data_IF_193169106874
#
_entry.id   IF_193169106874
#
_cell.length_a   1.000
_cell.length_b   1.000
_cell.length_c   1.000
_cell.angle_alpha   90.00
_cell.angle_beta   90.00
_cell.angle_gamma   90.00
#
_symmetry.space_group_name_H-M   'P 1'
#
loop_
_entity.id
_entity.type
_entity.pdbx_description
1 polymer ?
#
# COMPACT_ATOMS: atom_id res chain seq x y z
N UNK A 1 -43.82 -25.52 19.36
CA UNK A 1 -42.34 -25.82 18.74
C UNK A 1 -41.78 -24.44 18.86
N UNK A 2 -40.57 -24.25 19.61
CA UNK A 2 -40.07 -23.14 19.67
C UNK A 2 -39.04 -23.33 18.63
N UNK A 3 -39.44 -21.63 17.56
CA UNK A 3 -38.46 -21.22 16.71
C UNK A 3 -36.83 -21.45 17.44
N UNK A 4 -35.95 -21.95 16.67
CA UNK A 4 -34.22 -21.59 17.32
C UNK A 4 -34.05 -20.14 17.20
N UNK A 5 -33.55 -19.47 17.87
CA UNK A 5 -32.93 -18.63 17.87
C UNK A 5 -31.92 -18.50 17.13
N UNK A 6 -31.90 -18.25 15.30
CA UNK A 6 -31.10 -17.67 14.94
C UNK A 6 -29.24 -16.88 15.74
N UNK A 7 -28.64 -17.59 15.60
CA UNK A 7 -27.20 -17.02 16.63
C UNK A 7 -26.79 -15.86 15.69
N UNK A 8 -27.18 -14.57 15.88
CA UNK A 8 -26.52 -13.85 15.16
C UNK A 8 -24.60 -13.65 15.73
N UNK A 9 -23.88 -13.96 14.54
CA UNK A 9 -22.58 -13.87 14.33
C UNK A 9 -22.20 -12.22 15.37
N UNK A 10 -21.80 -12.68 16.75
CA UNK A 10 -21.68 -10.99 16.71
C UNK A 10 -20.65 -11.06 16.52
N UNK A 11 -19.88 -9.50 16.44
CA UNK A 11 -19.03 -8.40 16.05
C UNK A 11 -17.82 -9.17 16.90
N UNK A 12 -16.56 -9.56 16.71
CA UNK A 12 -15.42 -10.21 17.50
C UNK A 12 -14.40 -8.70 17.11
N UNK A 13 -13.69 -8.72 18.72
CA UNK A 13 -12.72 -8.20 18.14
C UNK A 13 -11.40 -8.64 18.32
N UNK A 14 -10.57 -8.33 17.23
CA UNK A 14 -9.12 -8.51 17.09
C UNK A 14 -8.01 -7.98 18.23
N UNK A 15 -7.84 -8.92 19.26
CA UNK A 15 -7.11 -9.01 20.23
C UNK A 15 -5.79 -9.47 19.91
N UNK A 16 -4.71 -8.78 21.04
CA UNK A 16 -3.53 -9.06 20.75
C UNK A 16 -3.36 -10.58 20.63
N UNK A 17 -4.11 -11.06 21.80
CA UNK A 17 -3.80 -12.91 22.00
C UNK A 17 -4.66 -13.56 20.65
N UNK A 18 -5.78 -12.98 20.23
CA UNK A 18 -6.43 -13.95 19.56
C UNK A 18 -5.69 -13.54 17.96
N UNK A 19 -4.94 -12.29 17.85
CA UNK A 19 -4.20 -11.76 16.25
C UNK A 19 -3.51 -13.20 16.57
N UNK A 20 -2.51 -13.39 17.41
CA UNK A 20 -1.14 -14.26 17.68
C UNK A 20 -1.71 -15.39 17.49
N UNK A 21 -3.14 -16.10 18.30
CA UNK A 21 -3.55 -17.75 17.70
C UNK A 21 -3.73 -17.67 16.30
N UNK A 22 -4.56 -16.70 15.25
CA UNK A 22 -4.64 -16.48 14.49
C UNK A 22 -3.38 -16.68 13.15
N UNK A 23 -2.67 -16.08 13.57
CA UNK A 23 -1.29 -16.10 13.15
C UNK A 23 -0.07 -17.64 13.10
N UNK A 24 -0.50 -18.14 13.88
CA UNK A 24 0.19 -19.40 14.74
C UNK A 24 -0.84 -20.67 13.18
N UNK A 25 -2.28 -20.47 13.44
CA UNK A 25 -3.04 -21.26 12.73
C UNK A 25 -2.91 -20.83 11.43
N UNK A 26 -2.52 -19.45 11.03
CA UNK A 26 -1.94 -19.19 9.43
C UNK A 26 -0.62 -19.76 8.86
N UNK A 27 -0.23 -20.04 9.97
CA UNK A 27 1.51 -20.57 10.18
C UNK A 27 1.11 -22.34 9.30
N UNK A 28 0.53 -22.93 10.11
CA UNK A 28 -0.15 -24.41 9.71
C UNK A 28 -0.39 -24.29 8.67
N UNK A 29 -1.59 -23.68 8.26
CA UNK A 29 -2.18 -23.63 6.91
C UNK A 29 -1.07 -23.20 5.39
N UNK A 30 -0.12 -22.31 5.84
CA UNK A 30 1.14 -22.17 4.85
C UNK A 30 2.52 -23.07 4.85
N UNK A 31 2.02 -23.94 5.93
CA UNK A 31 3.14 -25.24 5.92
C UNK A 31 2.56 -26.28 5.24
N UNK A 32 1.22 -26.87 5.29
CA UNK A 32 0.72 -27.42 4.31
C UNK A 32 0.19 -27.31 3.57
N UNK A 33 0.53 -25.37 2.40
CA UNK A 33 0.42 -24.95 1.28
C UNK A 33 1.93 -24.46 0.73
N UNK A 34 2.52 -25.26 0.39
CA UNK A 34 4.11 -24.68 -0.37
C UNK A 34 3.92 -24.14 -1.11
N UNK A 35 3.13 -23.92 -1.70
CA UNK A 35 2.37 -23.20 -3.09
C UNK A 35 2.13 -21.84 -3.35
N UNK A 36 1.64 -21.61 -1.97
CA UNK A 36 0.86 -20.18 -1.10
C UNK A 36 2.05 -19.48 -0.65
N UNK A 37 2.42 -18.54 -1.32
CA UNK A 37 3.47 -17.16 -0.81
C UNK A 37 3.01 -16.29 -0.32
N UNK A 38 2.55 -15.40 0.87
CA UNK A 38 2.01 -14.25 1.17
C UNK A 38 2.75 -13.27 2.33
N UNK A 39 3.04 -12.22 1.41
CA UNK A 39 4.26 -11.15 2.35
C UNK A 39 3.70 -10.91 3.94
N UNK A 40 4.41 -10.17 4.08
CA UNK A 40 4.46 -9.79 5.54
C UNK A 40 3.12 -8.93 6.13
N UNK A 41 2.85 -8.27 5.26
CA UNK A 41 1.75 -7.27 5.36
C UNK A 41 0.70 -7.56 4.72
N UNK A 42 0.65 -8.81 4.14
CA UNK A 42 -1.06 -9.64 3.62
C UNK A 42 -1.16 -10.35 4.71
N UNK A 43 -0.07 -10.99 5.27
CA UNK A 43 -0.26 -11.86 6.24
C UNK A 43 -0.92 -10.97 7.69
N UNK A 44 -0.05 -10.17 8.07
CA UNK A 44 -0.88 -9.22 9.22
C UNK A 44 -2.31 -9.54 8.87
N UNK A 45 -2.97 -8.34 8.31
CA UNK A 45 -4.20 -8.23 7.39
C UNK A 45 -4.84 -9.39 7.85
N UNK A 46 -4.54 -11.22 7.40
CA UNK A 46 -5.10 -11.75 7.29
C UNK A 46 -5.50 -12.28 8.78
N UNK A 47 -4.39 -11.98 9.52
CA UNK A 47 -4.54 -12.68 10.87
C UNK A 47 -5.39 -11.90 11.57
N UNK A 48 -5.07 -10.11 11.30
CA UNK A 48 -6.24 -9.74 12.07
C UNK A 48 -7.99 -10.23 11.31
N UNK A 49 -7.85 -10.35 10.05
CA UNK A 49 -8.99 -11.04 10.06
C UNK A 49 -9.96 -11.98 10.11
N UNK A 50 -8.94 -12.92 10.68
CA UNK A 50 -9.15 -14.34 10.93
C UNK A 50 -9.27 -13.96 12.47
N UNK A 51 -9.05 -12.79 13.15
CA UNK A 51 -8.92 -13.11 14.94
C UNK A 51 -10.37 -12.10 14.68
N UNK A 52 -10.94 -11.61 13.71
CA UNK A 52 -12.19 -10.99 14.02
C UNK A 52 -13.27 -12.63 14.05
N UNK A 53 -13.00 -13.79 13.44
CA UNK A 53 -14.33 -14.64 12.98
C UNK A 53 -14.42 -15.53 14.15
N UNK A 54 -15.38 -15.81 14.06
CA UNK A 54 -15.70 -17.03 15.38
C UNK A 54 -15.00 -18.28 15.30
N UNK A 55 -15.29 -18.81 17.18
CA UNK A 55 -14.40 -20.15 16.99
C UNK A 55 -14.06 -20.82 16.33
N UNK A 56 -13.11 -21.94 15.87
CA UNK A 56 -13.49 -22.84 14.89
C UNK A 56 -13.68 -22.69 13.88
N UNK A 57 -13.38 -21.22 13.22
CA UNK A 57 -13.71 -20.77 11.84
C UNK A 57 -12.14 -21.01 11.12
N UNK A 58 -12.86 -21.85 10.06
CA UNK A 58 -11.57 -22.55 9.08
C UNK A 58 -10.54 -21.35 8.63
N UNK A 59 -9.47 -21.89 8.48
CA UNK A 59 -8.64 -20.60 8.33
C UNK A 59 -8.32 -21.14 6.34
N UNK A 60 -8.74 -20.32 5.74
CA UNK A 60 -8.74 -19.82 4.11
C UNK A 60 -8.08 -18.63 3.57
N UNK A 61 -7.62 -18.76 2.49
CA UNK A 61 -6.99 -17.58 2.04
C UNK A 61 -7.71 -16.35 1.36
N UNK A 62 -7.32 -15.40 1.90
CA UNK A 62 -8.51 -14.52 1.51
C UNK A 62 -8.01 -13.55 0.01
N UNK A 63 -9.72 -13.27 -0.21
CA UNK A 63 -9.68 -13.02 -1.89
C UNK A 63 -10.02 -11.87 -1.86
N UNK A 64 -9.79 -11.01 -0.85
CA UNK A 64 -10.91 -9.76 -0.87
C UNK A 64 -9.63 -8.65 -0.96
N UNK A 65 -10.05 -7.62 -1.76
CA UNK A 65 -8.96 -5.96 -2.02
C UNK A 65 -8.41 -6.00 -1.46
N UNK A 66 -8.44 -5.84 -0.31
CA UNK A 66 -7.58 -4.88 0.55
C UNK A 66 -6.31 -5.96 1.14
N UNK A 67 -6.68 -7.48 0.67
CA UNK A 67 -5.12 -8.27 1.00
C UNK A 67 -4.98 -8.57 -0.79
N UNK A 68 -5.22 -8.24 -1.80
CA UNK A 68 -4.28 -8.42 -3.29
C UNK A 68 -3.59 -7.24 -2.77
N UNK A 69 -4.10 -5.92 -2.49
CA UNK A 69 -3.50 -4.71 -2.61
C UNK A 69 -2.08 -4.59 -1.39
N UNK A 70 -2.33 -5.50 0.11
CA UNK A 70 -1.21 -5.72 0.74
C UNK A 70 -0.06 -6.73 0.06
N UNK A 71 -0.47 -8.02 -0.36
CA UNK A 71 0.61 -8.84 -1.34
C UNK A 71 1.16 -8.09 -2.26
N UNK A 72 0.37 -7.27 -2.88
CA UNK A 72 1.10 -6.23 -4.12
C UNK A 72 2.08 -5.09 -3.57
N UNK A 73 1.99 -4.73 -2.43
CA UNK A 73 3.25 -3.83 -1.08
C UNK A 73 3.97 -4.87 -1.17
N UNK A 74 3.60 -5.75 -0.52
CA UNK A 74 4.76 -6.63 -0.36
C UNK A 74 5.68 -7.56 -1.19
N UNK A 75 5.23 -7.50 -2.34
CA UNK A 75 6.12 -7.90 -3.96
C UNK A 75 6.83 -6.18 -4.36
N UNK A 76 6.68 -5.33 -4.01
CA UNK A 76 7.14 -3.58 -4.74
C UNK A 76 8.12 -3.97 -3.40
N UNK A 77 8.12 -4.11 -2.06
CA UNK A 77 8.99 -4.16 -1.10
C UNK A 77 10.23 -5.48 -1.02
N UNK A 78 9.80 -6.09 -1.81
CA UNK A 78 10.38 -7.49 -2.20
C UNK A 78 11.83 -6.97 -2.44
N UNK A 79 13.28 -7.03 -2.58
CA UNK A 79 14.45 -6.50 -2.31
C UNK A 79 14.90 -6.91 -4.32
N UNK A 80 13.96 -7.52 -4.46
CA UNK A 80 14.31 -7.84 -6.19
C UNK A 80 13.80 -6.98 -7.78
N UNK A 81 12.90 -6.47 -6.79
CA UNK A 81 12.53 -5.28 -8.09
C UNK A 81 13.40 -3.63 -8.00
N UNK A 82 14.34 -3.77 -7.00
CA UNK A 82 14.98 -2.44 -6.71
C UNK A 82 16.15 -2.31 -7.97
N UNK A 83 15.70 -3.30 -9.47
CA UNK A 83 16.12 -3.23 -10.87
C UNK A 83 15.84 -1.67 -11.12
N UNK A 84 16.36 -0.60 -10.44
CA UNK A 84 16.17 0.38 -10.92
C UNK A 84 16.12 1.92 -10.30
N UNK A 85 16.21 1.57 -9.29
CA UNK A 85 16.31 3.07 -7.94
C UNK A 85 17.47 2.60 -6.99
N UNK A 86 18.08 2.08 -7.01
CA UNK A 86 19.48 2.75 -6.31
C UNK A 86 19.48 4.16 -7.03
N UNK A 87 18.74 5.01 -6.66
CA UNK A 87 19.32 6.51 -7.15
C UNK A 87 20.75 6.61 -6.62
N UNK A 88 21.75 6.40 -7.79
CA UNK A 88 23.42 6.67 -7.16
C UNK A 88 23.16 7.81 -6.19
N UNK A 89 23.99 7.35 -5.33
CA UNK A 89 23.86 8.78 -4.31
C UNK A 89 24.50 10.34 -5.08
N UNK A 90 25.30 9.89 -5.56
CA UNK A 90 25.76 10.94 -6.81
C UNK A 90 24.36 11.30 -7.96
N UNK A 91 24.45 12.63 -8.49
CA UNK A 91 23.68 12.97 -9.59
C UNK A 91 24.18 14.40 -10.17
N UNK A 92 24.46 14.34 -11.64
CA UNK A 92 25.33 15.47 -12.03
C UNK A 92 23.68 16.28 -12.35
N UNK A 93 24.21 17.84 -11.64
CA UNK A 93 22.96 19.12 -12.15
C UNK A 93 23.69 19.64 -12.58
N UNK A 94 22.69 20.12 -13.58
CA UNK A 94 23.31 21.53 -14.68
C UNK A 94 22.89 22.82 -13.68
N UNK A 95 23.98 23.85 -13.17
CA UNK A 95 23.75 24.98 -12.20
C UNK A 95 24.32 26.11 -12.85
N UNK A 96 23.67 26.63 -12.41
CA UNK A 96 23.91 28.47 -12.94
C UNK A 96 24.18 29.43 -11.86
N UNK A 97 25.15 29.92 -11.50
CA UNK A 97 25.50 30.46 -10.75
C UNK A 97 25.86 32.10 -11.15
N UNK A 98 25.46 32.74 -10.10
CA UNK A 98 25.52 34.74 -10.74
C UNK A 98 25.45 34.62 -12.40
N UNK A 99 24.48 34.21 -13.28
CA UNK A 99 24.37 34.36 -14.32
C UNK A 99 25.46 33.92 -15.28
N UNK A 100 26.52 33.35 -14.68
CA UNK A 100 27.99 32.70 -15.43
C UNK A 100 27.55 31.33 -16.26
N UNK A 101 28.40 30.86 -16.97
CA UNK A 101 28.09 30.03 -18.02
C UNK A 101 27.34 28.77 -17.02
N UNK A 102 26.59 28.29 -17.66
CA UNK A 102 26.23 26.66 -17.11
C UNK A 102 27.04 25.93 -17.04
N UNK A 103 27.49 24.85 -15.30
CA UNK A 103 28.42 24.29 -15.23
C UNK A 103 27.90 22.52 -15.00
N UNK A 104 28.29 21.65 -14.60
CA UNK A 104 27.91 20.43 -14.21
C UNK A 104 28.33 20.47 -13.06
N UNK A 105 27.52 20.32 -11.92
CA UNK A 105 28.02 19.52 -10.77
C UNK A 105 27.42 18.46 -10.42
N UNK A 106 28.50 17.01 -10.00
CA UNK A 106 28.13 15.67 -9.20
C UNK A 106 27.89 15.87 -7.82
N UNK A 107 26.29 16.24 -7.03
CA UNK A 107 26.22 16.04 -6.02
C UNK A 107 25.43 14.87 -5.26
N UNK A 108 25.75 14.77 -3.97
CA UNK A 108 25.27 13.90 -2.95
C UNK A 108 23.53 14.15 -3.27
N UNK A 109 23.00 12.94 -3.57
CA UNK A 109 21.52 13.29 -4.08
C UNK A 109 20.58 13.55 -2.23
N UNK A 110 21.25 12.93 -1.59
CA UNK A 110 20.59 12.71 0.07
C UNK A 110 21.08 13.97 0.96
N UNK A 111 22.31 14.29 0.56
CA UNK A 111 22.78 15.70 1.48
C UNK A 111 22.03 16.59 0.92
N UNK A 112 21.94 16.94 -0.44
CA UNK A 112 20.96 18.15 -1.14
C UNK A 112 18.96 18.10 -0.34
N UNK A 113 18.85 16.94 -0.80
CA UNK A 113 17.66 16.50 -0.23
C UNK A 113 18.07 17.07 1.73
N UNK A 114 18.44 16.52 2.11
CA UNK A 114 18.72 17.00 3.46
C UNK A 114 18.90 18.28 4.00
N UNK A 115 19.77 19.12 3.15
CA UNK A 115 19.87 20.35 3.14
C UNK A 115 18.44 21.78 3.03
N UNK A 116 17.51 20.86 1.35
CA UNK A 116 16.50 21.23 1.18
C UNK A 116 14.83 21.01 1.96
N UNK A 117 15.42 19.86 2.96
CA UNK A 117 14.35 19.79 3.80
C UNK A 117 13.30 18.44 3.19
N UNK A 118 13.53 17.90 2.16
CA UNK A 118 13.12 17.25 1.39
C UNK A 118 12.95 15.62 1.81
N UNK A 119 12.07 14.99 2.04
CA UNK A 119 12.29 13.56 2.11
C UNK A 119 13.10 12.70 1.05
N UNK A 120 13.61 11.28 1.59
CA UNK A 120 15.03 10.55 1.24
C UNK A 120 14.23 9.61 0.26
N UNK A 121 13.01 9.43 -0.11
CA UNK A 121 12.41 9.31 -1.55
C UNK A 121 11.77 9.99 -2.25
N UNK A 122 11.45 9.20 -3.67
CA UNK A 122 11.44 10.26 -4.15
C UNK A 122 9.68 10.75 -3.88
N UNK A 123 9.17 11.84 -4.33
CA UNK A 123 7.71 11.84 -4.31
C UNK A 123 7.17 11.60 -5.69
N UNK A 124 7.88 11.45 -6.68
CA UNK A 124 7.29 11.20 -8.01
C UNK A 124 8.06 9.42 -8.43
N UNK A 125 7.84 8.97 -7.44
CA UNK A 125 8.45 7.41 -7.10
C UNK A 125 7.13 7.04 -7.93
N UNK A 126 7.94 6.31 -9.29
CA UNK A 126 7.46 5.05 -10.21
C UNK A 126 5.84 4.00 -9.68
N UNK A 127 5.16 4.71 -9.46
CA UNK A 127 3.87 3.66 -8.81
C UNK A 127 2.99 4.53 -8.23
N UNK A 128 2.91 5.74 -7.60
CA UNK A 128 1.63 6.45 -6.66
C UNK A 128 0.89 7.48 -8.09
N UNK A 129 1.52 7.96 -8.68
CA UNK A 129 1.15 9.19 -9.86
C UNK A 129 1.80 8.76 -10.93
N UNK A 130 2.60 7.44 -11.18
CA UNK A 130 2.43 7.24 -12.42
C UNK A 130 1.42 7.18 -13.49
N UNK A 131 0.55 7.29 -13.43
CA UNK A 131 -0.48 6.62 -13.90
C UNK A 131 -1.83 7.89 -14.16
N UNK A 132 -1.56 8.93 -13.09
CA UNK A 132 -2.82 9.90 -12.98
C UNK A 132 -2.37 10.61 -14.37
N UNK A 133 -3.40 10.55 -14.91
CA UNK A 133 -3.83 11.33 -16.00
C UNK A 133 -4.89 12.65 -15.35
N UNK A 134 -5.05 13.73 -15.27
CA UNK A 134 -6.04 14.33 -14.76
C UNK A 134 -7.23 13.91 -15.61
N UNK A 135 -8.31 13.68 -15.53
CA UNK A 135 -9.47 13.86 -16.19
C UNK A 135 -9.75 15.22 -17.00
N UNK A 136 -9.57 15.18 -18.75
CA UNK A 136 -10.06 16.09 -19.61
C UNK A 136 -11.06 16.89 -19.06
N UNK A 137 -10.53 18.14 -18.85
CA UNK A 137 -11.69 19.13 -18.35
C UNK A 137 -12.80 19.38 -19.54
N UNK A 138 -13.97 19.42 -18.92
CA UNK A 138 -15.43 19.00 -19.79
C UNK A 138 -15.11 20.62 -20.66
N UNK A 139 -14.95 20.03 -21.86
CA UNK A 139 -15.12 21.32 -23.01
C UNK A 139 -16.52 22.30 -22.79
N UNK A 140 -17.78 21.85 -22.11
CA UNK A 140 -18.76 22.43 -22.20
C UNK A 140 -19.08 22.39 -20.61
N UNK A 141 -18.99 23.46 -20.31
CA UNK A 141 -20.18 24.20 -18.82
C UNK A 141 -21.47 23.29 -18.32
N UNK A 142 -21.23 22.62 -17.33
CA UNK A 142 -22.42 22.26 -17.01
C UNK A 142 -23.43 23.14 -16.70
N UNK A 143 -24.84 22.45 -16.84
CA UNK A 143 -25.81 23.46 -17.03
C UNK A 143 -26.40 23.49 -15.73
N UNK A 144 -26.25 25.33 -14.98
CA UNK A 144 -26.87 24.40 -13.83
C UNK A 144 -28.08 24.11 -12.97
N UNK A 145 -28.57 23.20 -12.74
CA UNK A 145 -30.21 22.65 -13.05
C UNK A 145 -30.58 22.36 -11.53
N UNK A 146 -29.27 22.74 -10.37
CA UNK A 146 -29.93 22.96 -9.26
C UNK A 146 -30.34 24.19 -8.56
N UNK A 147 -30.56 25.56 -9.47
CA UNK A 147 -30.55 26.64 -8.62
C UNK A 147 -32.06 27.00 -10.04
N UNK A 148 -32.74 26.38 -10.66
CA UNK A 148 -33.56 26.95 -11.66
C UNK A 148 -34.35 26.97 -11.28
N UNK A 149 -35.05 27.01 -9.90
CA UNK A 149 -36.41 27.74 -8.96
C UNK A 149 -36.19 27.93 -8.20
N UNK A 150 -36.30 29.09 -7.36
CA UNK A 150 -36.22 30.18 -6.39
C UNK A 150 -37.57 31.11 -7.06
#
# INVERSE_FOLDING_TARGET
MYAAKEARQGIRRATSARIAAAAIAIDSYLTERSDVQVGNMARTNWAISQARQPEGAEVSLPSNATFRQMQHLDAMRSPGRDGGHQEGGFRTLKVRLNGSSEMQLTIDIQELRTALGLPNYSLVADGIFSNLRPPQEPAVNMEDIDHQND
#
